data_IF_712240837270
#
_entry.id   IF_712240837270
#
_cell.length_a   1.000
_cell.length_b   1.000
_cell.length_c   1.000
_cell.angle_alpha   90.00
_cell.angle_beta   90.00
_cell.angle_gamma   90.00
#
_symmetry.space_group_name_H-M   'P 1'
#
loop_
_entity.id
_entity.type
_entity.pdbx_description
1 polymer ?
#
# COMPACT_ATOMS: atom_id res chain seq x y z
N UNK A 1 16.70 -0.08 7.05
CA UNK A 1 16.02 0.67 6.73
C UNK A 1 15.05 0.18 5.82
N UNK A 2 13.78 0.16 5.97
CA UNK A 2 12.72 0.03 4.60
C UNK A 2 12.64 1.25 4.05
N UNK A 3 13.07 1.67 2.91
CA UNK A 3 12.23 2.33 2.12
C UNK A 3 10.96 2.71 1.85
N UNK A 4 10.18 4.12 1.43
CA UNK A 4 8.89 3.87 1.27
C UNK A 4 8.52 3.27 0.16
N UNK A 5 9.56 2.71 -1.06
CA UNK A 5 9.05 1.53 -2.00
C UNK A 5 9.01 0.43 -1.58
N UNK A 6 9.68 -0.11 -0.70
CA UNK A 6 9.47 -1.13 -0.24
C UNK A 6 8.45 -1.69 1.07
N UNK A 7 7.77 -0.20 1.43
CA UNK A 7 6.68 -0.07 2.37
C UNK A 7 5.53 -0.26 0.84
N UNK A 8 5.52 0.45 0.41
CA UNK A 8 4.62 0.17 -1.04
C UNK A 8 4.04 -0.89 -1.37
N UNK A 9 5.09 -1.72 -1.61
CA UNK A 9 5.45 -3.33 -2.25
C UNK A 9 4.66 -3.64 -1.26
N UNK A 10 5.16 -3.94 -0.24
CA UNK A 10 4.47 -4.66 1.03
C UNK A 10 2.61 -4.15 0.94
N UNK A 11 2.43 -2.71 1.24
CA UNK A 11 0.74 -2.63 1.25
C UNK A 11 0.31 -3.09 -0.15
N UNK A 12 0.53 -3.00 -0.98
CA UNK A 12 0.38 -3.43 -2.14
C UNK A 12 0.26 -5.11 -2.01
N UNK A 13 0.99 -5.62 -2.07
CA UNK A 13 1.13 -7.20 -1.79
C UNK A 13 0.18 -7.64 -0.81
N UNK A 14 0.12 -7.18 0.25
CA UNK A 14 -1.16 -7.41 1.17
C UNK A 14 -2.11 -7.23 0.68
N UNK A 15 -3.06 -6.39 0.20
CA UNK A 15 -3.45 -5.83 -0.33
C UNK A 15 -3.98 -7.18 -1.45
N UNK A 16 -3.67 -7.39 -2.43
CA UNK A 16 -3.52 -8.36 -3.31
C UNK A 16 -4.13 -9.65 -2.55
N UNK A 17 -3.06 -10.14 -1.61
CA UNK A 17 -3.54 -11.33 -0.89
C UNK A 17 -4.64 -11.26 0.35
N UNK A 18 -5.22 -10.08 0.64
CA UNK A 18 -6.32 -10.27 1.52
C UNK A 18 -7.75 -9.72 0.29
N UNK A 19 -7.63 -9.09 -0.88
CA UNK A 19 -8.60 -9.24 -1.90
C UNK A 19 -8.63 -10.67 -2.40
N UNK A 20 -8.08 -11.48 -2.86
CA UNK A 20 -7.92 -12.85 -2.80
C UNK A 20 -8.62 -13.53 -1.85
N UNK A 21 -8.17 -13.86 -0.59
CA UNK A 21 -9.05 -14.23 0.81
C UNK A 21 -10.42 -13.68 1.02
N UNK A 22 -11.03 -12.56 0.67
CA UNK A 22 -12.20 -12.07 0.65
C UNK A 22 -13.24 -12.56 -0.65
N UNK A 23 -12.33 -12.04 -2.07
CA UNK A 23 -12.90 -12.81 -3.37
C UNK A 23 -13.73 -14.55 -3.34
N UNK A 24 -12.08 -15.11 -3.12
CA UNK A 24 -12.00 -16.46 -3.62
C UNK A 24 -12.63 -17.41 -2.38
N UNK A 25 -12.38 -16.69 -1.39
CA UNK A 25 -12.85 -17.71 0.15
C UNK A 25 -13.88 -17.15 0.81
N UNK A 26 -14.13 -16.19 0.28
CA UNK A 26 -15.65 -15.04 0.81
C UNK A 26 -15.53 -15.20 2.24
N UNK A 27 -14.08 -14.50 2.65
CA UNK A 27 -13.63 -14.30 4.34
C UNK A 27 -14.09 -13.00 4.55
N UNK A 28 -15.25 -12.94 5.14
CA UNK A 28 -15.62 -11.23 5.80
C UNK A 28 -14.45 -9.95 6.39
N UNK A 29 -14.02 -11.42 7.05
CA UNK A 29 -12.83 -10.25 7.85
C UNK A 29 -11.41 -9.65 7.21
N UNK A 30 -11.41 -10.19 5.75
CA UNK A 30 -10.29 -9.96 5.40
C UNK A 30 -10.74 -9.04 4.07
N UNK A 31 -11.79 -8.39 3.98
CA UNK A 31 -12.43 -7.39 3.85
C UNK A 31 -12.13 -6.12 4.49
N UNK A 32 -11.98 -5.78 5.73
CA UNK A 32 -11.57 -5.09 6.47
C UNK A 32 -10.04 -5.01 6.48
N UNK A 33 -9.05 -6.08 6.04
CA UNK A 33 -7.71 -5.83 5.87
C UNK A 33 -7.26 -5.29 4.74
N UNK A 34 -7.85 -5.44 3.61
CA UNK A 34 -8.01 -5.07 2.21
C UNK A 34 -8.01 -3.64 2.01
N UNK A 35 -8.96 -3.02 2.69
CA UNK A 35 -9.69 -2.03 2.92
C UNK A 35 -8.43 -1.31 3.61
N UNK A 36 -8.29 -1.58 4.45
CA UNK A 36 -6.75 -1.02 5.51
C UNK A 36 -5.85 -1.09 4.96
N UNK A 37 -5.44 -1.99 3.89
CA UNK A 37 -4.14 -2.01 3.10
C UNK A 37 -3.95 -0.96 2.03
N UNK A 38 -5.47 -0.69 1.85
CA UNK A 38 -5.73 0.26 0.52
C UNK A 38 -5.46 1.74 0.80
N UNK A 39 -5.86 1.95 2.36
CA UNK A 39 -5.63 3.28 2.52
C UNK A 39 -4.38 3.22 3.02
N UNK A 40 -3.39 2.92 3.86
CA UNK A 40 -2.08 2.64 4.31
C UNK A 40 -1.05 2.91 2.71
N UNK A 41 -2.06 2.44 1.32
CA UNK A 41 -1.40 2.06 0.22
C UNK A 41 -1.48 4.40 -0.05
N UNK A 42 -2.28 4.65 0.04
CA UNK A 42 -2.90 5.56 -0.61
C UNK A 42 -2.11 6.77 0.40
N UNK A 43 -1.84 6.39 1.47
CA UNK A 43 -1.03 7.57 2.01
C UNK A 43 0.54 7.08 1.46
N UNK A 44 0.89 6.16 1.68
CA UNK A 44 2.48 6.28 0.98
C UNK A 44 3.17 6.57 -0.19
N UNK A 45 1.82 6.65 -1.02
CA UNK A 45 2.06 6.93 -2.71
C UNK A 45 2.05 8.31 -2.77
N UNK A 46 1.30 8.84 -1.57
CA UNK A 46 1.61 10.75 -1.28
C UNK A 46 3.01 11.13 -1.07
N UNK A 47 3.46 10.08 -0.18
CA UNK A 47 4.43 10.34 0.97
C UNK A 47 6.16 10.64 -0.45
N UNK A 48 5.67 9.44 -1.13
CA UNK A 48 6.32 8.95 -2.03
C UNK A 48 6.47 9.66 -3.26
N UNK A 49 5.68 10.54 -3.54
CA UNK A 49 5.41 11.55 -4.51
C UNK A 49 5.93 12.93 -4.49
N UNK A 50 5.87 13.08 -3.08
CA UNK A 50 6.50 14.45 -2.29
C UNK A 50 7.77 14.48 -1.72
N UNK A 51 8.19 12.86 -1.64
CA UNK A 51 10.01 12.54 -2.18
C UNK A 51 10.59 12.83 -2.98
N UNK A 52 10.22 12.51 -4.33
CA UNK A 52 10.35 12.59 -5.42
C UNK A 52 10.21 14.23 -5.94
N UNK A 53 9.56 14.82 -5.47
CA UNK A 53 9.42 16.00 -5.70
C UNK A 53 10.15 16.95 -5.20
N UNK A 54 10.69 16.34 -3.77
CA UNK A 54 11.45 17.15 -2.91
C UNK A 54 13.10 17.47 -3.41
N UNK A 55 13.58 16.04 -3.87
CA UNK A 55 14.47 15.53 -4.43
C UNK A 55 14.34 16.06 -6.00
N UNK A 56 13.95 16.36 -6.46
CA UNK A 56 13.58 17.14 -8.13
C UNK A 56 14.13 18.65 -7.56
N UNK A 57 13.37 19.16 -6.78
CA UNK A 57 13.99 21.15 -6.22
C UNK A 57 15.19 20.79 -5.68
N UNK A 58 16.03 19.79 -5.27
CA UNK A 58 17.34 19.76 -4.79
C UNK A 58 18.06 19.69 -5.46
N UNK A 59 18.08 19.03 -6.83
CA UNK A 59 18.93 19.02 -7.87
C UNK A 59 18.91 20.42 -8.97
#
# INVERSE_FOLDING_TARGET
MTTLHEQIVQAYNNYIAEAETFEDKSVKAAAARARKALGDLGKLTKDRRKEIQDKKNAM
#
